data_IF_918233308787
#
_entry.id   IF_918233308787
#
_cell.length_a   1.000
_cell.length_b   1.000
_cell.length_c   1.000
_cell.angle_alpha   90.00
_cell.angle_beta   90.00
_cell.angle_gamma   90.00
#
_symmetry.space_group_name_H-M   'P 1'
#
loop_
_entity.id
_entity.type
_entity.pdbx_description
1 polymer ?
#
# COMPACT_ATOMS: atom_id res chain seq x y z
N UNK A 1 -14.25 -5.25 -6.99
CA UNK A 1 -15.28 -4.65 -5.89
C UNK A 1 -16.65 -5.32 -5.94
N UNK A 2 -17.47 -5.36 -4.97
CA UNK A 2 -19.00 -5.32 -4.71
C UNK A 2 -19.90 -4.09 -5.13
N UNK A 3 -19.15 -2.71 -5.24
CA UNK A 3 -19.30 -1.61 -6.01
C UNK A 3 -18.96 -1.76 -7.39
N UNK A 4 -20.19 -2.30 -8.85
CA UNK A 4 -19.39 -2.40 -9.59
C UNK A 4 -19.92 -0.83 -9.93
N UNK A 5 -18.95 -0.24 -11.38
CA UNK A 5 -18.99 0.88 -11.94
C UNK A 5 -20.42 2.01 -12.05
N UNK A 6 -21.15 1.70 -11.61
CA UNK A 6 -22.55 2.76 -11.46
C UNK A 6 -22.40 2.77 -10.35
N UNK A 7 -22.55 1.67 -9.72
CA UNK A 7 -22.78 2.83 -8.08
C UNK A 7 -21.74 3.37 -7.58
N UNK A 8 -20.17 3.67 -8.13
CA UNK A 8 -19.06 4.30 -7.68
C UNK A 8 -19.77 5.47 -8.20
N UNK A 9 -20.01 5.50 -9.52
CA UNK A 9 -20.10 6.60 -10.37
C UNK A 9 -21.44 7.74 -9.36
N UNK A 10 -22.01 6.91 -9.13
CA UNK A 10 -23.42 7.65 -8.19
C UNK A 10 -22.70 8.04 -6.89
N UNK A 11 -21.74 7.34 -6.20
CA UNK A 11 -20.78 7.99 -5.54
C UNK A 11 -19.87 8.97 -5.42
N UNK A 12 -19.30 9.42 -6.39
CA UNK A 12 -18.59 10.30 -6.69
C UNK A 12 -19.41 11.59 -7.70
N UNK A 13 -20.94 11.32 -7.84
CA UNK A 13 -21.79 12.64 -8.20
C UNK A 13 -22.22 13.06 -6.77
N UNK A 14 -22.45 12.43 -5.53
CA UNK A 14 -22.98 12.53 -4.31
C UNK A 14 -22.10 13.40 -3.48
N UNK A 15 -20.78 13.00 -4.04
CA UNK A 15 -19.73 13.73 -3.21
C UNK A 15 -18.65 14.91 -4.56
N UNK A 16 -19.66 15.07 -5.28
CA UNK A 16 -19.47 16.35 -6.19
C UNK A 16 -17.59 16.37 -6.53
N UNK A 17 -17.57 14.67 -6.69
CA UNK A 17 -16.18 14.47 -7.35
C UNK A 17 -15.21 14.32 -6.84
N UNK A 18 -15.44 14.76 -5.02
CA UNK A 18 -14.59 14.24 -4.13
C UNK A 18 -14.13 12.39 -3.63
N UNK A 19 -13.31 12.52 -4.50
CA UNK A 19 -12.75 10.75 -4.61
C UNK A 19 -13.02 10.56 -3.18
N UNK A 20 -12.29 11.06 -2.37
CA UNK A 20 -11.94 10.39 -0.38
C UNK A 20 -13.04 10.30 0.25
N UNK A 21 -13.70 11.21 -0.21
CA UNK A 21 -15.30 10.95 0.49
C UNK A 21 -16.32 10.28 -0.32
N UNK A 22 -16.50 9.83 -1.58
CA UNK A 22 -16.97 8.84 -1.85
C UNK A 22 -16.25 8.08 -1.99
N UNK A 23 -15.05 7.34 -1.42
CA UNK A 23 -14.33 5.99 -1.42
C UNK A 23 -14.34 5.93 0.39
N UNK A 24 -14.60 6.59 1.39
CA UNK A 24 -14.59 6.67 2.63
C UNK A 24 -16.32 6.15 3.22
N UNK A 25 -17.17 6.77 2.35
CA UNK A 25 -18.62 6.53 2.24
C UNK A 25 -19.28 5.21 1.98
N UNK A 26 -18.53 4.91 0.56
CA UNK A 26 -18.67 3.28 0.38
C UNK A 26 -17.97 2.50 1.11
N UNK A 27 -16.79 2.98 1.51
CA UNK A 27 -15.79 1.85 2.88
C UNK A 27 -17.01 1.68 3.54
N UNK A 28 -17.00 2.41 4.39
CA UNK A 28 -17.88 2.28 5.54
C UNK A 28 -19.24 1.43 5.13
N UNK A 29 -19.95 1.65 4.35
CA UNK A 29 -20.73 1.37 3.74
C UNK A 29 -20.66 -0.28 3.81
N UNK A 30 -19.76 -0.43 3.13
CA UNK A 30 -19.08 -2.30 2.70
C UNK A 30 -19.10 -2.74 4.43
N UNK A 31 -18.16 -1.52 5.40
CA UNK A 31 -18.01 -2.52 6.86
C UNK A 31 -19.05 -2.54 7.73
N UNK A 32 -20.32 -1.74 7.13
CA UNK A 32 -21.32 -2.52 8.17
C UNK A 32 -22.05 -3.90 7.56
N UNK A 33 -21.78 -4.53 6.38
CA UNK A 33 -22.01 -6.46 6.63
C UNK A 33 -21.66 -7.28 8.00
N UNK A 34 -21.85 -8.40 7.75
CA UNK A 34 -21.65 -8.92 8.93
C UNK A 34 -20.20 -9.49 8.38
N UNK A 35 -19.77 -10.23 9.41
CA UNK A 35 -17.58 -10.53 9.44
C UNK A 35 -18.03 -11.62 8.52
N UNK A 36 -19.04 -12.55 8.12
CA UNK A 36 -19.14 -14.07 7.55
C UNK A 36 -18.74 -13.67 5.89
N UNK A 37 -20.45 -12.65 5.95
CA UNK A 37 -20.30 -11.95 4.36
C UNK A 37 -18.72 -11.43 3.66
N UNK A 38 -18.55 -10.51 4.62
CA UNK A 38 -17.08 -9.84 4.20
C UNK A 38 -15.92 -10.96 4.40
N UNK A 39 -15.69 -11.77 4.91
CA UNK A 39 -15.10 -13.11 4.41
C UNK A 39 -15.55 -13.96 3.36
N UNK A 40 -16.67 -14.06 3.18
CA UNK A 40 -17.19 -14.53 1.60
C UNK A 40 -16.70 -14.33 0.49
N UNK A 41 -16.97 -12.59 0.34
CA UNK A 41 -16.88 -11.82 -1.11
C UNK A 41 -15.13 -12.09 -0.74
N UNK A 42 -14.30 -11.86 0.27
CA UNK A 42 -13.05 -12.13 -0.18
C UNK A 42 -12.13 -13.45 -0.74
N UNK A 43 -13.11 -14.38 0.12
CA UNK A 43 -12.70 -15.50 -0.71
C UNK A 43 -13.18 -14.95 -2.52
N UNK A 44 -14.56 -15.17 -2.43
CA UNK A 44 -15.51 -15.60 -3.90
C UNK A 44 -14.16 -14.74 -4.74
N UNK A 45 -13.49 -13.37 -4.51
CA UNK A 45 -12.78 -12.67 -5.18
C UNK A 45 -11.12 -12.64 -5.21
N UNK A 46 -10.85 -13.92 -4.76
CA UNK A 46 -9.20 -14.28 -4.80
C UNK A 46 -8.81 -14.66 -6.03
N UNK A 47 -9.47 -15.00 -6.87
CA UNK A 47 -8.82 -15.40 -8.18
C UNK A 47 -9.49 -14.23 -9.40
N UNK A 48 -10.00 -12.99 -8.63
CA UNK A 48 -10.46 -11.96 -9.49
C UNK A 48 -9.36 -11.11 -10.14
N UNK A 49 -9.13 -11.01 -11.57
CA UNK A 49 -7.46 -10.18 -11.71
C UNK A 49 -8.11 -9.14 -12.06
N UNK A 50 -8.08 -7.82 -11.17
CA UNK A 50 -8.46 -6.38 -11.72
C UNK A 50 -7.19 -5.27 -11.86
N UNK A 51 -7.08 -4.67 -12.76
CA UNK A 51 -6.11 -3.54 -12.95
C UNK A 51 -6.61 -2.32 -13.06
N UNK A 52 -6.31 -1.49 -12.37
CA UNK A 52 -6.84 -0.22 -12.13
C UNK A 52 -6.46 1.08 -13.45
N UNK A 53 -8.00 1.50 -14.55
CA UNK A 53 -6.72 1.84 -15.90
C UNK A 53 -5.44 2.67 -15.48
N UNK A 54 -4.75 2.60 -16.68
CA UNK A 54 -3.26 2.96 -16.76
C UNK A 54 -1.99 2.96 -15.26
N UNK A 55 -2.68 1.79 -14.50
CA UNK A 55 -1.42 1.68 -13.31
C UNK A 55 -0.89 -0.30 -13.40
N UNK A 56 -1.32 -0.39 -14.13
CA UNK A 56 -0.50 -2.13 -14.29
C UNK A 56 -1.13 -3.49 -13.41
N UNK A 57 -1.17 -4.57 -13.21
CA UNK A 57 -1.59 -5.65 -12.05
C UNK A 57 -0.12 -5.22 -10.62
N UNK A 58 0.73 -4.52 -10.45
CA UNK A 58 1.35 -3.76 -9.56
C UNK A 58 0.84 -3.12 -8.55
N UNK A 59 0.12 -1.99 -8.85
CA UNK A 59 -1.05 -1.35 -8.31
C UNK A 59 -2.04 -1.67 -7.05
N UNK A 60 -2.58 -2.93 -7.74
CA UNK A 60 -3.65 -3.80 -6.75
C UNK A 60 -2.77 -4.83 -5.96
N UNK A 61 -1.77 -5.29 -6.40
CA UNK A 61 -0.99 -6.37 -5.48
C UNK A 61 -0.44 -4.89 -4.35
N UNK A 62 -0.02 -4.02 -4.55
CA UNK A 62 0.65 -2.99 -3.41
C UNK A 62 -0.49 -2.83 -2.35
N UNK A 63 -1.70 -3.02 -3.12
CA UNK A 63 -3.11 -1.97 -2.22
C UNK A 63 -3.30 -3.93 -1.37
N UNK A 64 -3.09 -4.80 -1.99
CA UNK A 64 -3.27 -6.45 -0.45
C UNK A 64 -2.25 -6.13 -0.35
N UNK A 65 -0.86 -6.11 -0.28
CA UNK A 65 0.12 -6.37 0.78
C UNK A 65 0.07 -5.11 1.38
N UNK A 66 -0.22 -3.75 1.22
CA UNK A 66 0.58 -2.73 2.00
C UNK A 66 -0.67 -2.89 3.09
N UNK A 67 -2.36 -3.12 2.58
CA UNK A 67 -3.16 -3.01 3.76
C UNK A 67 -3.33 -3.95 4.57
N UNK A 68 -2.77 -5.70 4.19
CA UNK A 68 -2.95 -6.33 4.74
C UNK A 68 -2.07 -6.37 5.73
N UNK A 69 -0.89 -5.55 5.52
CA UNK A 69 0.00 -5.44 6.70
C UNK A 69 -0.09 -4.04 7.84
N UNK A 70 -1.36 -3.44 7.10
CA UNK A 70 -1.84 -1.85 8.02
C UNK A 70 -2.94 -2.83 9.12
N UNK A 71 -3.39 -3.93 8.62
CA UNK A 71 -4.12 -4.69 9.56
C UNK A 71 -2.97 -5.64 10.51
N UNK A 72 -2.41 -6.42 9.86
CA UNK A 72 -2.09 -7.19 11.00
C UNK A 72 -0.79 -7.00 11.65
N UNK A 73 0.15 -5.73 11.48
CA UNK A 73 1.17 -5.26 12.26
C UNK A 73 0.75 -4.92 13.73
N UNK A 74 -0.43 -4.22 13.77
CA UNK A 74 -1.03 -3.59 15.19
C UNK A 74 -1.73 -4.38 15.49
N UNK A 75 -1.88 -5.66 15.22
CA UNK A 75 -2.58 -6.82 15.91
C UNK A 75 -1.48 -8.25 16.30
N UNK A 76 -0.24 -7.59 15.82
CA UNK A 76 0.71 -8.62 15.88
C UNK A 76 0.77 -9.80 15.59
N UNK A 77 -0.16 -9.97 14.29
CA UNK A 77 -0.31 -10.90 13.81
C UNK A 77 0.83 -10.82 12.69
N UNK A 78 1.68 -12.53 12.20
CA UNK A 78 2.24 -12.46 11.38
C UNK A 78 1.69 -12.71 9.43
N UNK A 79 2.02 -11.90 8.98
CA UNK A 79 1.43 -11.73 7.48
C UNK A 79 2.53 -12.24 6.85
N UNK A 80 2.51 -13.79 6.41
CA UNK A 80 3.59 -14.23 5.47
C UNK A 80 3.43 -13.32 4.17
N UNK A 81 3.94 -13.29 3.13
CA UNK A 81 3.94 -12.94 1.92
C UNK A 81 4.96 -13.74 1.52
N UNK A 82 4.45 -14.11 0.46
CA UNK A 82 5.45 -14.68 -0.90
C UNK A 82 6.73 -14.01 -1.44
N UNK A 83 7.99 -14.29 -1.10
CA UNK A 83 8.78 -13.22 -1.78
C UNK A 83 9.00 -12.84 -2.63
N UNK A 84 8.23 -13.12 -3.97
CA UNK A 84 8.16 -13.15 -5.44
C UNK A 84 7.55 -11.42 -5.37
N UNK A 85 6.43 -11.66 -4.73
CA UNK A 85 5.47 -10.85 -4.45
C UNK A 85 6.33 -8.91 -4.02
N UNK A 86 6.58 -10.22 -2.74
CA UNK A 86 7.37 -8.62 -1.85
C UNK A 86 8.29 -7.50 -3.25
N UNK A 87 9.27 -8.34 -3.69
CA UNK A 87 10.57 -7.88 -4.81
C UNK A 87 9.08 -7.03 -6.03
N UNK A 88 8.32 -7.71 -6.23
CA UNK A 88 7.86 -6.69 -7.28
C UNK A 88 7.09 -5.38 -6.59
N UNK A 89 6.68 -5.41 -5.82
CA UNK A 89 5.68 -4.04 -4.83
C UNK A 89 7.30 -3.20 -4.80
N UNK A 90 8.87 -4.02 -4.10
CA UNK A 90 9.65 -3.24 -3.80
C UNK A 90 10.12 -2.66 -5.19
N UNK A 91 10.24 -3.41 -5.93
CA UNK A 91 10.67 -2.97 -7.20
C UNK A 91 9.42 -1.49 -8.19
N UNK A 92 8.01 -2.10 -7.78
CA UNK A 92 7.24 -1.32 -8.37
C UNK A 92 7.62 0.46 -7.83
N UNK A 93 7.27 0.16 -6.17
CA UNK A 93 7.31 1.36 -5.25
C UNK A 93 8.69 2.53 -5.66
N UNK A 94 9.89 1.53 -5.42
CA UNK A 94 11.38 2.17 -5.81
C UNK A 94 11.38 3.21 -6.70
N UNK A 95 10.88 3.14 -7.78
CA UNK A 95 10.73 3.75 -9.30
C UNK A 95 9.82 5.50 -8.90
N UNK A 96 10.35 6.47 -9.38
CA UNK A 96 9.73 7.41 -9.16
C UNK A 96 8.34 7.84 -10.01
N UNK A 97 8.43 6.75 -11.22
CA UNK A 97 7.26 6.74 -12.11
C UNK A 97 5.89 6.62 -11.24
N UNK A 98 5.64 5.31 -10.13
CA UNK A 98 5.27 4.41 -9.51
C UNK A 98 4.48 5.68 -8.24
N UNK A 99 5.63 6.96 -7.92
CA UNK A 99 5.39 7.67 -6.93
C UNK A 99 4.43 8.79 -7.08
N UNK A 100 4.02 9.06 -8.26
CA UNK A 100 2.96 10.04 -8.74
C UNK A 100 1.78 9.97 -7.43
N UNK A 101 1.45 8.77 -6.98
CA UNK A 101 0.07 8.28 -6.27
C UNK A 101 0.92 7.89 -5.01
N UNK A 102 1.62 7.71 -4.45
CA UNK A 102 2.46 7.27 -3.22
C UNK A 102 2.62 8.13 -2.61
N UNK A 103 2.74 8.81 -1.16
CA UNK A 103 3.30 10.28 -0.75
C UNK A 103 4.72 10.04 -0.45
N UNK A 104 4.96 11.01 -0.47
CA UNK A 104 6.64 11.33 -0.42
C UNK A 104 7.41 10.28 0.66
N UNK A 105 7.88 9.27 0.04
CA UNK A 105 8.66 8.19 1.03
C UNK A 105 10.16 9.08 2.10
N UNK A 106 10.83 9.86 1.22
CA UNK A 106 11.80 11.01 2.11
C UNK A 106 12.80 9.77 1.63
N UNK A 107 12.77 8.36 0.91
CA UNK A 107 13.79 7.85 0.81
C UNK A 107 14.74 7.82 -0.78
N UNK A 108 14.20 8.74 -1.60
CA UNK A 108 15.13 9.95 -2.67
C UNK A 108 16.83 9.50 -2.38
N UNK A 109 17.01 9.12 -3.37
CA UNK A 109 18.64 9.29 -3.27
C UNK A 109 19.69 8.06 -2.34
N UNK A 110 18.97 7.74 -1.84
CA UNK A 110 19.51 6.19 -0.98
C UNK A 110 20.14 4.97 -1.10
N UNK A 111 20.23 4.30 -0.91
CA UNK A 111 20.44 2.80 -1.45
C UNK A 111 19.62 2.12 -0.29
N UNK A 112 18.56 1.47 -0.80
CA UNK A 112 17.78 0.68 0.17
C UNK A 112 17.95 -1.14 -0.12
N UNK A 113 18.17 -1.58 1.30
CA UNK A 113 18.76 -3.25 1.72
C UNK A 113 17.34 -3.48 2.37
N UNK A 114 17.01 -4.96 1.52
CA UNK A 114 16.52 -6.16 2.14
C UNK A 114 17.04 -6.85 3.38
N UNK A 115 16.75 -7.22 4.72
CA UNK A 115 17.61 -7.76 4.94
C UNK A 115 17.48 -9.44 5.04
N UNK A 116 15.95 -9.24 4.97
CA UNK A 116 15.43 -10.76 4.85
C UNK A 116 14.83 -11.56 3.51
N UNK A 117 15.32 -10.42 2.34
CA UNK A 117 15.49 -10.66 0.78
C UNK A 117 16.56 -10.16 0.31
N UNK A 118 16.55 -11.14 -1.02
CA UNK A 118 17.91 -10.91 -1.67
C UNK A 118 17.03 -9.41 -2.68
N UNK A 119 17.38 -8.61 -1.89
CA UNK A 119 16.84 -7.37 -2.93
C UNK A 119 17.36 -6.00 -2.21
N UNK A 120 17.86 -5.09 -3.08
CA UNK A 120 18.22 -3.86 -3.36
C UNK A 120 18.05 -2.71 -3.87
N UNK A 121 17.54 -1.27 -3.67
CA UNK A 121 17.86 -0.26 -4.67
C UNK A 121 18.41 0.74 -4.86
N UNK A 122 18.97 1.88 -5.41
CA UNK A 122 19.14 3.00 -5.18
C UNK A 122 20.73 2.75 -5.26
N UNK A 123 21.23 4.23 -5.10
CA UNK A 123 22.60 4.42 -5.06
C UNK A 123 23.29 5.64 -4.09
N UNK A 124 23.60 5.32 -3.26
CA UNK A 124 23.64 6.38 -2.04
C UNK A 124 23.94 5.63 -0.60
N UNK A 125 23.75 6.76 0.58
CA UNK A 125 23.27 5.90 1.82
C UNK A 125 23.07 5.01 1.91
N UNK A 126 23.28 3.63 2.73
CA UNK A 126 22.58 2.32 3.06
C UNK A 126 21.14 2.52 4.29
N UNK A 127 20.09 2.68 3.79
CA UNK A 127 19.35 2.01 5.03
C UNK A 127 18.91 0.31 4.65
N UNK A 128 18.55 0.13 5.54
CA UNK A 128 18.01 -1.18 5.93
C UNK A 128 17.20 -1.99 6.98
N UNK A 129 16.41 -2.91 6.02
CA UNK A 129 15.75 -3.37 7.32
C UNK A 129 14.66 -4.46 6.26
N UNK A 130 13.99 -4.63 7.25
CA UNK A 130 12.75 -5.87 6.31
C UNK A 130 12.16 -5.24 5.06
N UNK A 131 12.08 -6.53 4.15
CA UNK A 131 11.44 -5.97 2.70
C UNK A 131 9.65 -5.75 3.46
N UNK A 132 9.28 -6.06 4.49
CA UNK A 132 7.94 -5.67 4.48
C UNK A 132 8.14 -4.03 5.21
N UNK A 133 9.23 -3.40 5.93
CA UNK A 133 9.42 -1.96 6.30
C UNK A 133 10.14 -1.70 5.21
N UNK A 134 10.36 -1.83 4.57
CA UNK A 134 10.70 -1.31 3.23
C UNK A 134 9.88 -0.76 2.83
N UNK A 135 8.93 -1.81 2.20
CA UNK A 135 7.52 -1.74 1.55
C UNK A 135 6.80 -0.53 2.17
N UNK A 136 6.43 -0.58 3.59
CA UNK A 136 5.34 0.53 4.45
C UNK A 136 6.23 1.37 4.27
N UNK A 137 7.35 2.09 4.43
CA UNK A 137 8.04 3.11 4.23
C UNK A 137 7.47 3.34 2.93
N UNK A 138 8.05 3.01 1.85
CA UNK A 138 8.05 3.35 0.20
C UNK A 138 6.60 3.52 0.01
N UNK A 139 5.68 2.80 0.61
CA UNK A 139 4.35 3.17 0.69
C UNK A 139 4.04 4.22 1.33
N UNK A 140 4.72 4.89 1.93
CA UNK A 140 4.46 6.16 2.79
C UNK A 140 3.92 6.03 4.11
N UNK A 141 3.85 4.55 4.81
CA UNK A 141 3.62 4.10 5.69
C UNK A 141 4.53 4.29 7.10
N UNK A 142 4.36 4.82 8.35
CA UNK A 142 4.78 5.66 9.50
C UNK A 142 5.22 4.31 10.07
N UNK A 143 4.67 2.93 10.17
CA UNK A 143 5.25 1.99 11.08
C UNK A 143 6.42 1.29 10.11
N UNK A 144 6.32 1.56 9.44
CA UNK A 144 7.59 1.26 8.38
C UNK A 144 8.71 1.68 8.70
N UNK A 145 8.81 2.55 9.19
CA UNK A 145 10.24 3.14 9.72
C UNK A 145 11.02 2.55 10.96
N UNK A 146 10.17 1.76 11.96
CA UNK A 146 10.29 1.66 13.34
C UNK A 146 11.66 0.80 13.19
N UNK A 147 11.69 -0.13 12.32
CA UNK A 147 12.77 -1.32 11.77
C UNK A 147 13.58 -0.71 10.96
N UNK A 148 13.86 0.44 10.23
CA UNK A 148 14.77 0.90 9.74
C UNK A 148 15.80 0.94 10.22
N UNK A 149 17.28 0.82 9.67
CA UNK A 149 18.78 1.57 10.26
C UNK A 149 19.44 1.34 9.31
N UNK A 150 20.90 2.62 9.38
CA UNK A 150 21.75 3.14 8.44
C UNK A 150 21.64 4.41 8.51
N UNK A 151 21.25 4.87 7.29
CA UNK A 151 21.22 6.23 6.77
C UNK A 151 19.76 6.83 6.67
N UNK A 152 19.08 6.28 8.36
CA UNK A 152 17.70 7.12 7.66
C UNK A 152 17.33 8.37 8.32
N UNK A 153 16.59 9.05 7.47
CA UNK A 153 16.58 10.54 7.65
C UNK A 153 15.85 10.61 8.35
N UNK A 154 16.01 12.43 9.22
CA UNK A 154 15.06 12.48 10.28
C UNK A 154 13.39 12.63 9.12
N UNK A 155 12.66 12.24 9.72
CA UNK A 155 11.18 12.85 9.12
C UNK A 155 11.10 14.36 9.06
N UNK A 156 10.75 14.48 8.22
CA UNK A 156 10.15 16.07 7.64
C UNK A 156 8.48 16.25 8.07
N UNK A 157 7.81 17.31 8.89
CA UNK A 157 6.44 17.25 9.28
C UNK A 157 6.04 16.68 8.06
N UNK A 158 5.14 16.18 8.87
CA UNK A 158 3.83 15.57 7.29
C UNK A 158 3.43 16.89 6.83
N UNK A 159 3.03 17.31 5.68
CA UNK A 159 2.34 17.73 4.53
C UNK A 159 0.67 17.49 5.25
N UNK A 160 0.45 17.60 5.77
CA UNK A 160 -1.02 17.06 6.32
C UNK A 160 -2.10 18.16 5.41
N UNK A 161 -2.84 17.53 4.02
CA UNK A 161 -3.58 18.44 4.01
C UNK A 161 -4.46 18.50 4.11
N UNK A 162 -4.74 20.11 5.01
CA UNK A 162 -5.99 20.30 5.39
C UNK A 162 -7.96 20.29 4.69
#
# INVERSE_FOLDING_TARGET
MEVGLPGFMVAMLRHRGDFDRANDALARKQAHRPFAEIVGILRDKADHRFTPPGQGPEAPLTDVLVHGLDIARPLGLTHTVVPEHLRVDLDHLAIPAAKARAADSGLTGLRLLADDLDWSHGEGPEVTGSATSLLLALAGRDVGWEDLSGAVPERGPKNSPE
#
